data_IF_410914695815
#
_entry.id   IF_410914695815
#
_cell.length_a   1.000
_cell.length_b   1.000
_cell.length_c   1.000
_cell.angle_alpha   90.00
_cell.angle_beta   90.00
_cell.angle_gamma   90.00
#
_symmetry.space_group_name_H-M   'P 1'
#
loop_
_entity.id
_entity.type
_entity.pdbx_description
1 polymer ?
#
# COMPACT_ATOMS: atom_id res chain seq x y z
N UNK A 1 24.85 24.75 -0.34
CA UNK A 1 23.73 24.58 -1.14
C UNK A 1 22.68 25.12 -1.64
N UNK A 2 22.56 25.77 -2.26
CA UNK A 2 21.07 26.74 -2.50
C UNK A 2 20.14 25.81 -1.99
N UNK A 3 18.68 26.32 -1.35
CA UNK A 3 17.89 25.67 -1.58
C UNK A 3 17.12 25.19 -2.52
N UNK A 4 16.12 23.83 -2.71
CA UNK A 4 15.62 23.61 -3.79
C UNK A 4 14.86 24.86 -4.48
N UNK A 5 14.63 24.94 -5.55
CA UNK A 5 13.58 25.61 -6.06
C UNK A 5 12.05 24.75 -6.05
N UNK A 6 11.19 25.72 -6.20
CA UNK A 6 9.74 25.08 -6.43
C UNK A 6 9.27 23.85 -7.34
N UNK A 7 9.86 24.31 -8.51
CA UNK A 7 9.58 23.53 -9.64
C UNK A 7 10.22 21.68 -9.26
N UNK A 8 11.46 22.12 -8.42
CA UNK A 8 12.28 20.62 -7.98
C UNK A 8 11.00 19.86 -7.15
N UNK A 9 10.61 21.12 -6.27
CA UNK A 9 9.48 20.15 -4.86
C UNK A 9 8.54 19.93 -5.74
N UNK A 10 7.86 20.17 -6.63
CA UNK A 10 6.80 19.82 -7.58
C UNK A 10 7.35 18.99 -7.80
N UNK A 11 7.97 18.77 -8.52
CA UNK A 11 8.72 17.14 -9.47
C UNK A 11 8.67 15.91 -8.46
N UNK A 12 9.53 16.54 -7.33
CA UNK A 12 9.70 15.62 -6.38
C UNK A 12 8.29 14.80 -5.22
N UNK A 13 7.44 16.08 -5.19
CA UNK A 13 5.85 15.46 -4.79
C UNK A 13 5.15 14.60 -5.62
N UNK A 14 5.16 15.28 -6.77
CA UNK A 14 4.57 14.60 -8.12
C UNK A 14 5.12 12.97 -8.25
N UNK A 15 6.68 12.93 -7.98
CA UNK A 15 6.60 11.81 -8.51
C UNK A 15 6.49 10.64 -6.72
N UNK A 16 6.58 11.06 -5.75
CA UNK A 16 6.20 10.72 -4.33
C UNK A 16 4.41 10.04 -4.68
N UNK A 17 3.39 10.77 -5.32
CA UNK A 17 2.48 10.80 -5.44
C UNK A 17 2.00 9.24 -6.38
N UNK A 18 2.63 9.87 -7.66
CA UNK A 18 3.06 8.87 -8.58
C UNK A 18 3.12 7.16 -8.02
N UNK A 19 3.87 6.84 -6.90
CA UNK A 19 4.70 5.67 -6.58
C UNK A 19 3.54 5.47 -5.41
N UNK A 20 2.89 6.66 -4.86
CA UNK A 20 1.97 6.24 -3.77
C UNK A 20 0.64 5.25 -4.59
N UNK A 21 0.34 5.59 -5.87
CA UNK A 21 -0.82 5.68 -6.52
C UNK A 21 -0.23 3.90 -7.21
N UNK A 22 1.00 3.38 -7.00
CA UNK A 22 1.63 2.16 -7.60
C UNK A 22 1.22 1.42 -6.05
N UNK A 23 1.44 1.63 -5.49
CA UNK A 23 1.24 0.73 -4.20
C UNK A 23 -0.17 0.58 -3.64
N UNK A 24 -0.90 1.73 -4.07
CA UNK A 24 -2.33 1.15 -3.41
C UNK A 24 -2.91 0.70 -4.75
N UNK A 25 -2.12 0.37 -6.23
CA UNK A 25 -3.12 -0.19 -7.03
C UNK A 25 -2.15 -2.21 -6.87
N UNK A 26 -1.05 -2.41 -6.31
CA UNK A 26 -0.62 -3.67 -5.48
C UNK A 26 -1.67 -4.13 -4.39
N UNK A 27 -1.51 -3.00 -3.48
CA UNK A 27 -2.28 -3.38 -2.31
C UNK A 27 -4.06 -3.69 -2.89
N UNK A 28 -4.85 -3.41 -4.02
CA UNK A 28 -5.51 -3.84 -4.43
C UNK A 28 -5.62 -4.79 -4.87
N UNK A 29 -4.74 -5.22 -6.04
CA UNK A 29 -4.38 -6.79 -6.40
C UNK A 29 -4.39 -7.76 -4.95
N UNK A 30 -3.70 -7.48 -4.36
CA UNK A 30 -3.10 -8.37 -3.11
C UNK A 30 -4.99 -8.26 -2.23
N UNK A 31 -5.31 -7.62 -2.45
CA UNK A 31 -6.78 -7.72 -1.82
C UNK A 31 -7.62 -8.32 -2.51
N UNK A 32 -7.40 -8.96 -4.06
CA UNK A 32 -8.44 -9.42 -4.69
C UNK A 32 -8.13 -11.12 -5.16
N UNK A 33 -6.99 -11.28 -4.43
CA UNK A 33 -6.00 -12.58 -4.05
C UNK A 33 -6.91 -13.44 -3.00
N UNK A 34 -7.03 -12.56 -1.56
CA UNK A 34 -7.76 -12.95 -0.68
C UNK A 34 -8.54 -14.11 -0.54
N UNK A 35 -9.27 -13.45 -1.13
CA UNK A 35 -11.27 -14.01 -1.21
C UNK A 35 -10.75 -15.29 -2.46
N UNK A 36 -10.12 -15.68 -3.20
CA UNK A 36 -9.62 -16.75 -4.24
C UNK A 36 -8.64 -17.32 -3.42
N UNK A 37 -8.00 -17.10 -2.59
CA UNK A 37 -7.34 -18.58 -1.73
C UNK A 37 -8.31 -18.53 -0.46
N UNK A 38 -8.98 -18.29 0.07
CA UNK A 38 -9.96 -18.43 1.02
C UNK A 38 -10.72 -19.90 0.46
N UNK A 39 -11.67 -19.66 -0.87
CA UNK A 39 -12.38 -19.90 -1.48
C UNK A 39 -11.42 -21.48 -1.86
N UNK A 40 -10.55 -21.51 -1.46
CA UNK A 40 -9.68 -22.62 -1.67
C UNK A 40 -9.72 -23.82 -0.35
N UNK A 41 -10.41 -23.86 0.54
CA UNK A 41 -10.49 -24.20 1.32
C UNK A 41 -11.19 -25.44 1.33
N UNK A 42 -10.83 -26.70 1.59
CA UNK A 42 -11.26 -28.41 1.55
C UNK A 42 -12.49 -28.34 2.68
N UNK A 43 -13.37 -28.75 1.73
CA UNK A 43 -14.76 -29.26 3.28
C UNK A 43 -14.47 -30.57 3.52
N UNK A 44 -14.54 -31.65 4.39
CA UNK A 44 -14.26 -32.77 4.90
C UNK A 44 -15.33 -33.61 4.16
N UNK A 45 -16.49 -33.38 3.62
CA UNK A 45 -17.07 -34.20 2.57
C UNK A 45 -16.49 -34.07 1.33
N UNK A 46 -15.98 -33.06 0.44
CA UNK A 46 -15.19 -32.60 -0.35
C UNK A 46 -14.14 -33.20 -0.76
N UNK A 47 -13.10 -33.29 0.40
CA UNK A 47 -12.26 -34.34 0.34
C UNK A 47 -12.04 -35.93 0.40
N UNK A 48 -13.35 -36.31 0.93
CA UNK A 48 -13.19 -37.62 0.69
C UNK A 48 -12.59 -38.41 1.09
N UNK A 49 -11.55 -39.51 0.54
CA UNK A 49 -10.63 -40.24 1.23
C UNK A 49 -9.54 -39.63 1.59
N UNK A 50 -8.91 -38.99 1.35
CA UNK A 50 -7.89 -37.35 1.46
C UNK A 50 -8.05 -36.87 2.82
N UNK A 51 -8.74 -37.07 3.69
CA UNK A 51 -9.23 -36.45 5.07
C UNK A 51 -8.30 -36.29 6.19
N UNK A 52 -6.75 -36.98 5.81
CA UNK A 52 -5.91 -36.52 6.66
C UNK A 52 -5.19 -35.70 5.88
N UNK A 53 -5.31 -34.82 4.89
CA UNK A 53 -4.70 -33.70 4.71
C UNK A 53 -5.39 -32.89 4.73
N UNK A 54 -6.65 -32.40 5.28
CA UNK A 54 -7.70 -31.53 4.62
C UNK A 54 -7.32 -30.64 5.82
N UNK A 55 -6.83 -30.47 6.90
CA UNK A 55 -6.13 -29.69 8.15
C UNK A 55 -4.96 -29.44 7.83
N UNK A 56 -3.87 -29.73 7.77
CA UNK A 56 -2.98 -29.35 6.86
C UNK A 56 -3.00 -28.39 5.84
N UNK A 57 -3.90 -28.98 4.70
CA UNK A 57 -3.91 -28.17 3.46
C UNK A 57 -5.05 -26.51 4.13
N UNK A 58 -5.65 -26.65 4.91
CA UNK A 58 -6.27 -25.52 5.19
C UNK A 58 -5.72 -24.25 6.25
N UNK A 59 -4.85 -25.16 7.06
CA UNK A 59 -3.78 -24.08 7.46
C UNK A 59 -3.08 -23.47 6.75
N UNK A 60 -3.09 -23.87 5.46
CA UNK A 60 -1.89 -23.38 4.40
C UNK A 60 -2.43 -22.03 4.32
N UNK A 61 -3.99 -22.92 3.60
CA UNK A 61 -4.80 -21.71 2.89
C UNK A 61 -4.66 -20.65 3.52
N UNK A 62 -5.23 -20.71 5.07
CA UNK A 62 -5.08 -19.87 5.94
C UNK A 62 -3.99 -19.10 5.99
N UNK A 63 -3.33 -19.72 6.15
CA UNK A 63 -1.38 -18.84 6.53
C UNK A 63 -1.40 -18.06 5.03
N UNK A 64 -1.40 -18.33 3.52
CA UNK A 64 -1.34 -17.46 2.63
C UNK A 64 -1.90 -16.59 2.24
N UNK A 65 -3.57 -16.60 2.93
CA UNK A 65 -4.29 -15.55 2.98
C UNK A 65 -4.09 -14.51 4.18
N UNK A 66 -3.89 -15.33 5.29
CA UNK A 66 -3.55 -14.09 6.25
C UNK A 66 -2.42 -12.93 5.87
N UNK A 67 -0.88 -13.51 5.27
CA UNK A 67 0.01 -12.98 4.54
C UNK A 67 -0.56 -12.20 3.19
N UNK A 68 -1.20 -12.48 2.48
CA UNK A 68 -1.64 -11.45 1.65
C UNK A 68 -2.80 -10.45 2.56
N UNK A 69 -3.37 -10.31 3.01
CA UNK A 69 -4.14 -9.48 3.82
C UNK A 69 -3.05 -8.23 4.59
N UNK A 70 -1.82 -9.08 5.29
CA UNK A 70 -0.22 -8.35 6.17
C UNK A 70 -0.16 -7.47 4.61
N UNK A 71 -0.04 -7.97 3.46
CA UNK A 71 1.24 -7.45 2.56
C UNK A 71 -0.22 -6.15 2.19
N UNK A 72 -1.24 -6.48 1.96
CA UNK A 72 -2.22 -5.25 0.95
C UNK A 72 -2.11 -4.32 2.58
N UNK A 73 -2.41 -4.03 3.90
CA UNK A 73 -1.90 -3.42 4.96
C UNK A 73 -0.82 -2.60 4.73
N UNK A 74 0.50 -2.92 4.63
CA UNK A 74 1.66 -2.94 4.50
C UNK A 74 2.00 -1.84 3.23
N UNK A 75 1.48 -2.18 2.04
CA UNK A 75 1.22 -1.69 0.65
C UNK A 75 0.34 -0.21 1.23
N UNK A 76 -0.49 -0.27 1.64
CA UNK A 76 -1.53 1.02 2.13
C UNK A 76 -0.75 2.13 2.69
N UNK A 77 0.04 1.33 4.18
CA UNK A 77 0.57 2.64 4.64
C UNK A 77 1.64 2.89 4.36
N UNK A 78 2.52 2.38 3.21
CA UNK A 78 3.63 3.12 2.37
C UNK A 78 2.95 4.06 1.49
N UNK A 79 1.66 3.60 1.14
CA UNK A 79 0.82 4.55 -0.15
C UNK A 79 0.49 6.11 0.44
N UNK A 80 -0.30 5.96 1.76
CA UNK A 80 -0.69 6.38 3.03
C UNK A 80 0.92 7.76 3.34
N UNK A 81 1.84 6.90 3.80
CA UNK A 81 2.96 7.65 4.08
C UNK A 81 3.68 8.71 2.81
N UNK A 82 3.50 8.15 1.74
CA UNK A 82 3.91 8.71 0.60
C UNK A 82 3.33 10.54 0.11
N UNK A 83 2.03 9.88 0.10
CA UNK A 83 0.94 11.58 0.17
C UNK A 83 1.42 12.05 1.44
N UNK A 84 1.28 12.09 2.43
CA UNK A 84 1.80 12.63 3.82
C UNK A 84 3.12 13.52 3.28
N UNK A 85 4.21 12.76 2.89
CA UNK A 85 5.50 13.49 2.90
C UNK A 85 4.99 13.87 1.37
N UNK A 86 4.33 14.26 0.62
CA UNK A 86 4.49 15.21 -0.38
C UNK A 86 3.38 16.09 -0.20
N UNK A 87 2.14 16.11 0.90
CA UNK A 87 1.52 17.68 1.21
C UNK A 87 2.00 17.84 1.90
N UNK A 88 3.00 17.36 3.17
CA UNK A 88 4.13 18.24 3.76
C UNK A 88 5.21 19.28 2.91
N UNK A 89 5.92 19.00 2.02
CA UNK A 89 6.55 19.32 1.17
C UNK A 89 5.85 20.70 0.47
N UNK A 90 4.57 19.99 0.08
CA UNK A 90 3.73 21.54 -0.36
C UNK A 90 3.61 22.58 0.02
N UNK A 91 3.18 22.12 1.61
CA UNK A 91 2.77 22.96 2.38
C UNK A 91 4.12 23.76 2.72
N UNK A 92 4.89 23.40 3.45
CA UNK A 92 6.60 24.30 3.33
C UNK A 92 6.58 25.02 2.44
N UNK A 93 6.50 24.70 1.34
CA UNK A 93 6.96 25.15 0.21
C UNK A 93 6.10 26.58 -0.03
N UNK A 94 4.58 26.27 0.31
CA UNK A 94 3.62 27.61 0.30
C UNK A 94 3.77 28.10 1.52
N UNK A 95 4.27 28.25 2.78
CA UNK A 95 4.36 28.91 3.59
C UNK A 95 5.66 29.72 3.73
N UNK A 96 6.73 28.99 3.18
CA UNK A 96 8.02 30.03 2.90
C UNK A 96 7.36 30.88 1.44
N UNK A 97 7.01 30.61 0.74
CA UNK A 97 6.51 31.61 -0.34
C UNK A 97 5.48 32.91 0.16
N UNK A 98 4.74 32.26 1.16
CA UNK A 98 3.89 33.65 1.91
C UNK A 98 4.93 34.31 2.96
N UNK A 99 5.79 33.65 3.89
CA UNK A 99 6.56 34.48 4.15
C UNK A 99 7.58 35.36 4.00
N UNK A 100 7.91 35.19 2.57
CA UNK A 100 9.37 36.34 1.60
C UNK A 100 8.61 36.78 0.79
N UNK A 101 7.41 36.96 0.53
CA UNK A 101 6.01 37.89 0.38
C UNK A 101 5.92 38.90 1.18
N UNK A 102 5.42 39.12 1.97
CA UNK A 102 5.53 39.52 3.50
C UNK A 102 6.68 40.60 3.59
N UNK A 103 7.89 39.98 3.76
CA UNK A 103 8.94 40.72 3.79
C UNK A 103 8.98 41.82 2.92
N UNK A 104 8.59 42.23 1.33
CA UNK A 104 8.95 43.02 0.53
C UNK A 104 7.55 43.78 0.61
#
# INVERSE_FOLDING_TARGET
MPPPSRQQVTVATDALRTEAGEWDRQSAAMSAVVPKVAGMELGRVEAGLFQLIVSPYNEIVQHVSQRCQEGQAAMTEVATTLRKVADTYDEEDRSNEHKLRNLY
#
